data_IF_145428684603
#
_entry.id   IF_145428684603
#
_cell.length_a   1.000
_cell.length_b   1.000
_cell.length_c   1.000
_cell.angle_alpha   90.00
_cell.angle_beta   90.00
_cell.angle_gamma   90.00
#
_symmetry.space_group_name_H-M   'P 1'
#
loop_
_entity.id
_entity.type
_entity.pdbx_description
1 polymer ?
#
# COMPACT_ATOMS: atom_id res chain seq x y z
N UNK A 1 25.00 -13.74 -8.15
CA UNK A 1 24.74 -14.69 -8.49
C UNK A 1 24.48 -15.35 -7.23
N UNK A 2 23.53 -15.69 -6.61
CA UNK A 2 23.27 -16.29 -5.11
C UNK A 2 23.13 -14.69 -4.26
N UNK A 3 22.17 -14.29 -4.76
CA UNK A 3 21.36 -13.49 -3.01
C UNK A 3 19.97 -14.08 -2.75
N UNK A 4 20.39 -13.75 -1.69
CA UNK A 4 19.20 -14.71 -0.84
C UNK A 4 17.50 -13.89 -1.27
N UNK A 5 17.60 -12.78 -1.87
CA UNK A 5 16.24 -11.87 -2.14
C UNK A 5 16.05 -12.19 -4.21
N UNK A 6 16.48 -13.31 -4.04
CA UNK A 6 16.13 -13.31 -6.30
C UNK A 6 14.80 -14.48 -6.45
N UNK A 7 14.59 -15.24 -5.44
CA UNK A 7 13.24 -15.82 -5.59
C UNK A 7 11.94 -15.42 -5.69
N UNK A 8 11.51 -14.58 -6.42
CA UNK A 8 10.13 -13.95 -6.86
C UNK A 8 9.95 -13.67 -8.52
N UNK A 9 10.57 -15.08 -9.48
CA UNK A 9 10.42 -14.56 -11.00
C UNK A 9 9.15 -16.33 -11.08
N UNK A 10 8.33 -16.08 -11.94
CA UNK A 10 7.17 -16.98 -12.00
C UNK A 10 7.14 -18.15 -12.43
N UNK A 11 7.18 -19.41 -12.15
CA UNK A 11 6.29 -20.49 -13.01
C UNK A 11 5.14 -20.93 -11.74
N UNK A 12 4.27 -21.15 -12.97
CA UNK A 12 3.02 -22.15 -12.83
C UNK A 12 3.39 -23.74 -13.34
N UNK A 13 2.70 -24.29 -12.96
CA UNK A 13 2.18 -24.76 -11.40
C UNK A 13 2.50 -26.58 -11.55
N UNK A 14 1.98 -27.28 -10.61
CA UNK A 14 1.37 -28.36 -10.39
C UNK A 14 0.63 -28.94 -8.84
N UNK A 15 -0.80 -29.37 -9.35
CA UNK A 15 -1.48 -29.80 -7.87
C UNK A 15 -1.18 -30.97 -7.28
N UNK A 16 -1.20 -30.73 -6.02
CA UNK A 16 -1.99 -32.09 -5.17
C UNK A 16 -2.82 -31.56 -3.96
N UNK A 17 -3.55 -32.52 -3.90
CA UNK A 17 -4.86 -32.70 -2.99
C UNK A 17 -4.93 -33.18 -1.16
N UNK A 18 -5.61 -32.31 -0.63
CA UNK A 18 -6.08 -33.65 0.57
C UNK A 18 -5.25 -32.50 2.04
N UNK A 19 -6.33 -32.77 2.56
CA UNK A 19 -7.21 -33.28 3.20
C UNK A 19 -7.77 -32.37 4.66
N UNK A 20 -8.51 -31.63 4.77
CA UNK A 20 -9.98 -31.60 6.00
C UNK A 20 -9.55 -32.32 7.54
N UNK A 21 -10.34 -31.61 8.13
CA UNK A 21 -10.85 -31.74 10.16
C UNK A 21 -10.02 -30.84 10.88
N UNK A 22 -10.46 -30.05 11.81
CA UNK A 22 -12.07 -30.02 12.57
C UNK A 22 -12.06 -29.01 13.13
N UNK A 23 -13.17 -28.14 13.27
CA UNK A 23 -13.70 -27.03 14.07
C UNK A 23 -13.60 -27.50 15.83
N UNK A 24 -12.95 -26.83 16.20
CA UNK A 24 -13.48 -26.81 17.77
C UNK A 24 -12.80 -25.85 18.60
N UNK A 25 -13.85 -24.62 18.95
CA UNK A 25 -14.35 -24.00 19.98
C UNK A 25 -14.44 -24.21 21.41
N UNK A 26 -13.84 -24.12 22.34
CA UNK A 26 -13.64 -23.31 24.05
C UNK A 26 -13.19 -22.41 24.53
N UNK A 27 -14.18 -21.83 24.91
CA UNK A 27 -14.18 -20.18 25.81
C UNK A 27 -13.38 -20.70 26.48
N UNK A 28 -12.84 -19.28 27.25
CA UNK A 28 -12.14 -18.57 28.16
C UNK A 28 -11.27 -19.04 29.42
N UNK A 29 -9.74 -18.81 28.74
CA UNK A 29 -8.56 -18.47 29.59
C UNK A 29 -8.46 -16.82 29.62
N UNK A 30 -8.96 -16.22 30.95
CA UNK A 30 -8.18 -14.39 31.18
C UNK A 30 -6.78 -14.56 31.48
N UNK A 31 -6.22 -14.22 30.27
CA UNK A 31 -4.94 -14.07 30.38
C UNK A 31 -4.28 -12.68 31.25
N UNK A 32 -3.45 -13.70 32.44
CA UNK A 32 -3.31 -12.04 33.23
C UNK A 32 -1.43 -12.17 32.76
N UNK A 33 -1.21 -10.71 32.93
CA UNK A 33 0.05 -10.43 32.01
C UNK A 33 0.85 -10.56 33.58
N UNK A 34 2.61 -10.60 32.69
CA UNK A 34 3.93 -11.05 34.03
C UNK A 34 4.06 -9.52 34.12
N UNK A 35 3.45 -8.88 35.47
CA UNK A 35 4.24 -7.88 35.77
C UNK A 35 5.83 -8.28 36.29
N UNK A 36 6.85 -7.73 35.32
CA UNK A 36 8.37 -7.11 35.92
C UNK A 36 9.00 -5.58 35.13
N UNK A 37 9.50 -5.41 36.12
CA UNK A 37 10.14 -3.65 36.13
C UNK A 37 11.50 -3.92 35.33
N UNK A 38 11.67 -2.35 34.41
CA UNK A 38 13.09 -2.10 33.74
C UNK A 38 12.12 -1.35 32.76
N UNK A 39 12.00 -0.05 32.60
CA UNK A 39 11.45 0.32 31.79
C UNK A 39 12.39 0.79 29.88
N UNK A 40 12.69 0.32 29.79
CA UNK A 40 13.62 0.15 28.08
C UNK A 40 12.88 1.32 27.41
N UNK A 41 13.73 2.18 27.20
CA UNK A 41 13.80 3.59 26.14
C UNK A 41 12.73 3.56 25.09
N UNK A 42 11.97 4.39 24.93
CA UNK A 42 10.83 4.34 24.60
C UNK A 42 9.37 5.51 24.65
N UNK A 43 9.86 6.08 26.15
CA UNK A 43 9.14 6.74 27.05
C UNK A 43 8.98 8.22 26.04
N UNK A 44 9.70 8.27 24.78
CA UNK A 44 9.54 10.12 24.50
C UNK A 44 7.99 10.44 24.51
N UNK A 45 7.47 9.32 23.45
CA UNK A 45 5.93 9.95 23.35
C UNK A 45 4.92 9.99 24.71
N UNK A 46 5.22 8.95 25.25
CA UNK A 46 4.44 8.65 26.21
C UNK A 46 4.94 9.83 27.87
N UNK A 47 6.31 10.13 27.62
CA UNK A 47 6.47 11.66 28.74
C UNK A 47 6.37 12.55 27.89
N UNK A 48 6.29 13.31 26.84
CA UNK A 48 6.53 14.51 25.82
C UNK A 48 5.25 15.00 25.29
N UNK A 49 4.25 13.52 25.06
CA UNK A 49 2.68 14.19 24.58
C UNK A 49 1.60 13.67 24.96
N UNK A 50 0.82 14.47 24.80
CA UNK A 50 -0.83 13.64 25.39
C UNK A 50 -1.39 12.64 24.53
N UNK A 51 -1.85 11.84 25.10
CA UNK A 51 -2.06 10.09 24.41
C UNK A 51 -3.78 10.29 24.31
N UNK A 52 -3.81 9.91 23.29
CA UNK A 52 -5.64 9.72 23.09
C UNK A 52 -6.33 8.71 24.14
N UNK A 53 -5.77 8.68 24.90
CA UNK A 53 -6.09 7.49 26.14
C UNK A 53 -7.72 7.69 26.34
N UNK A 54 -8.60 8.99 26.00
CA UNK A 54 -9.64 9.25 26.32
C UNK A 54 -10.39 8.99 25.42
N UNK A 55 -10.16 8.17 24.53
CA UNK A 55 -10.35 8.24 22.71
C UNK A 55 -10.98 6.74 22.42
N UNK A 56 -10.40 5.93 23.81
CA UNK A 56 -9.86 4.44 23.01
C UNK A 56 -8.43 4.44 22.30
N UNK A 57 -8.00 5.08 22.22
CA UNK A 57 -6.46 5.01 21.28
C UNK A 57 -5.18 5.13 22.60
N UNK A 58 -4.73 4.79 23.28
CA UNK A 58 -3.57 5.29 24.79
C UNK A 58 -2.42 4.96 23.59
N UNK A 59 -2.37 4.37 22.67
CA UNK A 59 -1.02 4.56 22.07
C UNK A 59 -0.67 5.46 20.83
N UNK A 60 -2.17 6.36 20.74
CA UNK A 60 -1.60 7.38 19.71
C UNK A 60 -1.75 8.63 19.92
N UNK A 61 -0.84 9.10 20.06
CA UNK A 61 -0.72 10.73 20.38
C UNK A 61 -1.94 11.48 20.08
N UNK A 62 -2.57 12.66 21.00
CA UNK A 62 -3.66 13.59 21.04
C UNK A 62 -3.58 14.02 19.63
N UNK A 63 -2.58 14.75 19.26
CA UNK A 63 -2.07 15.65 17.93
C UNK A 63 -2.24 14.83 16.72
N UNK A 64 -1.99 13.48 16.82
CA UNK A 64 -2.03 12.71 15.76
C UNK A 64 -3.34 12.07 15.37
N UNK A 65 -4.00 11.72 16.49
CA UNK A 65 -5.48 11.71 16.54
C UNK A 65 -6.52 12.28 15.87
N UNK A 66 -6.27 13.65 16.33
CA UNK A 66 -6.56 14.77 15.30
C UNK A 66 -6.45 14.89 13.87
N UNK A 67 -5.56 14.57 13.18
CA UNK A 67 -4.96 14.07 11.94
C UNK A 67 -5.66 12.87 10.99
N UNK A 68 -6.24 12.36 11.67
CA UNK A 68 -6.95 10.96 11.00
C UNK A 68 -8.72 11.45 11.27
N UNK A 69 -9.49 10.70 10.45
CA UNK A 69 -11.00 10.73 10.47
C UNK A 69 -11.79 9.48 10.98
N UNK A 70 -12.59 9.84 11.04
CA UNK A 70 -13.63 8.28 11.69
C UNK A 70 -13.94 7.27 10.45
N UNK A 71 -14.04 6.76 10.52
CA UNK A 71 -14.26 5.46 9.27
C UNK A 71 -15.63 6.14 8.54
N UNK A 72 -16.64 6.25 9.89
CA UNK A 72 -17.93 7.02 8.89
C UNK A 72 -18.11 8.07 8.15
N UNK A 73 -17.28 9.33 8.72
CA UNK A 73 -16.62 10.31 8.00
C UNK A 73 -16.11 9.88 6.60
N UNK A 74 -15.34 9.25 6.50
CA UNK A 74 -14.53 8.70 5.12
C UNK A 74 -15.23 7.80 4.32
N UNK A 75 -16.14 7.00 4.76
CA UNK A 75 -17.39 6.75 4.09
C UNK A 75 -18.49 7.77 3.61
N UNK A 76 -18.87 8.71 4.36
CA UNK A 76 -19.80 9.57 3.72
C UNK A 76 -19.05 10.60 2.58
N UNK A 77 -17.86 11.60 3.41
CA UNK A 77 -16.83 11.76 2.05
C UNK A 77 -16.58 11.25 0.93
N UNK A 78 -16.22 9.79 0.57
CA UNK A 78 -16.25 8.79 -0.51
C UNK A 78 -17.83 9.09 -1.07
N UNK A 79 -18.38 8.68 -0.51
CA UNK A 79 -19.98 8.49 -1.08
C UNK A 79 -20.24 9.73 -1.46
N UNK A 80 -20.04 11.15 -1.04
CA UNK A 80 -19.97 12.42 -1.45
C UNK A 80 -19.37 12.41 -3.39
N UNK A 81 -18.17 12.33 -2.74
CA UNK A 81 -17.56 12.71 -3.95
C UNK A 81 -17.89 11.67 -5.20
N UNK A 82 -18.49 10.29 -4.74
CA UNK A 82 -19.06 9.60 -5.99
C UNK A 82 -20.24 9.82 -6.45
N UNK A 83 -21.02 10.68 -6.15
CA UNK A 83 -22.20 11.33 -6.70
C UNK A 83 -22.06 12.45 -7.99
N UNK A 84 -21.02 12.81 -8.08
CA UNK A 84 -20.41 13.30 -9.48
C UNK A 84 -19.58 12.07 -10.57
N UNK A 85 -19.93 11.05 -10.11
CA UNK A 85 -19.24 10.13 -10.83
C UNK A 85 -20.27 9.89 -11.77
N UNK A 86 -20.05 9.32 -13.16
CA UNK A 86 -21.32 8.68 -14.14
C UNK A 86 -20.19 7.07 -14.58
N UNK A 87 -21.39 6.07 -14.36
CA UNK A 87 -21.41 4.80 -15.42
C UNK A 87 -21.87 4.48 -16.00
N UNK A 88 -21.28 4.44 -17.44
CA UNK A 88 -22.20 4.15 -18.72
C UNK A 88 -21.71 2.96 -19.18
N UNK A 89 -22.24 1.83 -19.75
CA UNK A 89 -22.11 0.41 -20.14
C UNK A 89 -22.28 1.04 -21.21
N UNK A 90 -21.31 0.25 -22.81
CA UNK A 90 -21.09 0.37 -24.07
C UNK A 90 -20.62 -0.82 -24.34
N UNK A 91 -20.99 -0.79 -25.95
CA UNK A 91 -20.17 -2.21 -26.50
C UNK A 91 -19.10 -1.61 -27.22
N UNK A 92 -17.39 -2.05 -26.49
CA UNK A 92 -16.16 -1.59 -27.32
C UNK A 92 -16.04 -1.39 -28.54
N UNK A 93 -16.69 -2.07 -29.48
CA UNK A 93 -17.11 -1.67 -30.75
C UNK A 93 -17.24 -0.57 -31.26
N UNK A 94 -18.46 0.33 -30.29
CA UNK A 94 -18.80 1.54 -30.72
C UNK A 94 -17.93 2.57 -29.88
N UNK A 95 -17.15 2.32 -28.78
CA UNK A 95 -16.39 3.28 -28.85
C UNK A 95 -15.12 3.89 -30.14
N UNK A 96 -15.10 4.82 -30.22
CA UNK A 96 -14.25 6.08 -31.35
C UNK A 96 -13.84 6.60 -30.60
N UNK A 97 -12.09 6.82 -30.82
CA UNK A 97 -10.84 7.63 -30.55
C UNK A 97 -11.10 8.39 -31.85
N UNK A 98 -11.10 9.50 -31.40
CA UNK A 98 -11.48 10.75 -32.34
C UNK A 98 -10.21 12.03 -31.93
N UNK A 99 -9.96 12.45 -32.91
CA UNK A 99 -8.97 14.09 -32.99
C UNK A 99 -10.27 14.95 -33.09
N UNK A 100 -10.13 15.81 -31.48
CA UNK A 100 -10.88 17.03 -31.47
C UNK A 100 -10.31 18.27 -31.80
N UNK A 101 -9.59 19.28 -32.36
CA UNK A 101 -8.82 20.31 -32.01
C UNK A 101 -7.10 19.99 -31.27
N UNK A 102 -6.73 18.90 -32.20
CA UNK A 102 -5.71 18.34 -31.99
C UNK A 102 -5.54 17.66 -30.36
N UNK A 103 -6.21 17.31 -30.05
CA UNK A 103 -6.67 16.58 -28.68
C UNK A 103 -7.09 14.74 -29.16
N UNK A 104 -6.83 14.19 -28.14
CA UNK A 104 -7.31 12.89 -27.99
C UNK A 104 -8.69 12.64 -27.40
N UNK A 105 -10.06 12.68 -27.97
CA UNK A 105 -11.12 12.25 -27.43
C UNK A 105 -11.83 10.52 -27.61
N UNK A 106 -12.56 10.06 -26.88
CA UNK A 106 -13.12 8.93 -26.27
C UNK A 106 -14.68 9.50 -26.75
N UNK A 107 -15.17 9.19 -28.12
CA UNK A 107 -16.76 9.17 -28.09
C UNK A 107 -16.92 7.94 -28.22
N UNK A 108 -18.61 7.85 -27.76
CA UNK A 108 -19.51 7.04 -27.33
C UNK A 108 -20.25 6.46 -28.47
N UNK A 109 -20.69 7.27 -29.47
CA UNK A 109 -21.30 7.54 -30.59
C UNK A 109 -22.37 8.25 -30.09
N UNK A 110 -23.23 8.29 -28.62
CA UNK A 110 -24.52 8.77 -28.62
C UNK A 110 -24.24 10.54 -28.63
N UNK A 111 -23.12 10.56 -29.05
CA UNK A 111 -22.93 11.99 -28.93
C UNK A 111 -21.94 13.03 -27.58
N UNK A 112 -21.71 12.07 -27.13
CA UNK A 112 -20.98 12.42 -26.00
C UNK A 112 -19.10 12.20 -26.22
N UNK A 113 -18.62 12.87 -25.56
CA UNK A 113 -17.40 13.03 -25.86
C UNK A 113 -16.44 13.65 -24.49
N UNK A 114 -15.29 12.63 -24.31
CA UNK A 114 -14.59 12.11 -23.36
C UNK A 114 -13.16 12.47 -23.14
N UNK A 115 -12.52 13.38 -22.89
CA UNK A 115 -11.31 13.29 -22.67
C UNK A 115 -10.47 12.61 -21.73
N UNK A 116 -9.91 11.62 -22.09
CA UNK A 116 -9.20 10.35 -21.45
C UNK A 116 -8.44 10.30 -20.66
N UNK A 117 -8.30 10.10 -19.24
CA UNK A 117 -6.39 10.39 -18.34
C UNK A 117 -6.06 9.01 -19.70
N UNK A 118 -4.59 9.26 -18.46
CA UNK A 118 -3.59 8.60 -18.71
C UNK A 118 -3.74 7.08 -18.62
N UNK A 119 -4.47 6.72 -17.32
CA UNK A 119 -4.67 5.17 -17.01
C UNK A 119 -6.29 5.01 -18.26
N UNK A 120 -7.29 5.36 -18.38
CA UNK A 120 -8.02 5.20 -18.98
C UNK A 120 -7.16 4.91 -20.58
N UNK A 121 -6.38 5.68 -21.14
CA UNK A 121 -5.82 5.64 -22.66
C UNK A 121 -5.24 3.85 -22.29
N UNK A 122 -4.39 3.36 -21.35
CA UNK A 122 -3.60 2.27 -21.03
C UNK A 122 -4.66 1.28 -21.15
N UNK A 123 -5.86 1.18 -20.66
CA UNK A 123 -6.86 0.78 -20.41
C UNK A 123 -7.65 0.09 -22.07
N UNK A 124 -8.02 1.20 -22.67
CA UNK A 124 -8.80 1.17 -24.35
C UNK A 124 -7.53 0.72 -24.97
N UNK A 125 -6.00 1.18 -24.82
CA UNK A 125 -5.61 0.44 -25.58
C UNK A 125 -4.97 -1.18 -25.64
N UNK A 126 -4.81 -1.95 -24.00
CA UNK A 126 -4.76 -2.99 -23.91
C UNK A 126 -6.18 -3.67 -24.37
N UNK A 127 -7.14 -2.75 -24.11
CA UNK A 127 -8.62 -3.81 -24.81
C UNK A 127 -8.86 -3.70 -26.08
N UNK A 128 -8.09 -3.13 -27.07
CA UNK A 128 -8.03 -2.92 -28.40
C UNK A 128 -6.92 -4.02 -28.87
N UNK A 129 -5.90 -4.27 -28.26
CA UNK A 129 -4.38 -4.91 -28.53
C UNK A 129 -3.43 -3.86 -29.39
N UNK A 130 -3.11 -2.82 -28.78
CA UNK A 130 -2.78 -1.73 -29.46
C UNK A 130 -1.85 -1.14 -28.66
N UNK A 131 -1.48 -1.98 -27.25
CA UNK A 131 -0.74 -1.44 -26.11
C UNK A 131 -1.17 -0.62 -25.47
N UNK A 132 -0.90 -0.17 -24.13
CA UNK A 132 -1.04 0.62 -23.45
C UNK A 132 -0.02 1.91 -23.31
N UNK A 133 0.98 1.84 -23.16
CA UNK A 133 2.38 2.70 -23.29
C UNK A 133 2.21 3.62 -24.40
N UNK A 134 2.25 3.12 -25.29
CA UNK A 134 2.30 4.52 -26.52
C UNK A 134 1.40 5.26 -26.35
N UNK A 135 -0.28 4.94 -26.49
CA UNK A 135 -1.20 5.75 -26.29
C UNK A 135 -1.34 6.80 -25.38
N UNK A 136 -0.61 6.08 -24.24
CA UNK A 136 -0.64 7.25 -22.90
C UNK A 136 0.19 8.14 -23.49
N UNK A 137 1.63 8.23 -24.06
CA UNK A 137 3.07 8.97 -23.90
C UNK A 137 2.23 10.11 -24.97
N UNK A 138 1.32 9.43 -26.03
CA UNK A 138 0.61 10.39 -27.28
C UNK A 138 -0.29 11.24 -26.21
N UNK A 139 -1.27 11.27 -25.66
CA UNK A 139 -1.94 11.70 -24.57
C UNK A 139 -1.19 13.01 -24.08
N UNK A 140 -0.41 12.44 -23.41
CA UNK A 140 0.62 13.82 -22.83
C UNK A 140 1.32 14.33 -23.28
N UNK A 141 1.54 14.36 -24.72
CA UNK A 141 2.59 14.85 -25.18
C UNK A 141 1.77 15.65 -26.09
N UNK A 142 0.54 15.63 -26.12
CA UNK A 142 -0.13 16.34 -27.13
C UNK A 142 -0.13 16.80 -28.49
N UNK A 143 0.48 15.57 -29.13
CA UNK A 143 1.04 16.22 -30.73
C UNK A 143 -0.27 15.55 -31.46
N UNK A 144 -0.62 16.74 -32.48
CA UNK A 144 -1.56 16.25 -33.48
C UNK A 144 -1.63 15.22 -34.41
N UNK A 145 -0.01 15.50 -35.17
CA UNK A 145 0.20 14.07 -36.06
C UNK A 145 0.14 12.63 -35.56
N UNK A 146 1.11 12.43 -34.28
CA UNK A 146 0.72 11.39 -33.59
C UNK A 146 -0.56 10.89 -33.17
N UNK A 147 -1.76 11.97 -32.40
CA UNK A 147 -2.87 11.94 -32.25
C UNK A 147 -4.14 11.60 -33.51
N UNK A 148 -3.85 11.53 -35.05
CA UNK A 148 -4.52 11.58 -36.04
C UNK A 148 -3.99 10.20 -36.25
N UNK A 149 -2.93 9.75 -36.29
CA UNK A 149 -2.11 8.08 -36.75
C UNK A 149 -2.34 7.18 -35.77
N UNK A 150 -2.40 7.85 -34.30
CA UNK A 150 -3.09 7.05 -33.47
C UNK A 150 -4.79 6.39 -33.70
N UNK A 151 -6.10 7.59 -33.79
CA UNK A 151 -6.85 7.75 -34.08
C UNK A 151 -7.56 6.27 -35.42
N UNK A 152 -6.49 6.74 -36.30
CA UNK A 152 -6.82 5.65 -37.63
C UNK A 152 -6.11 4.44 -36.73
N UNK A 153 -5.36 3.93 -35.96
CA UNK A 153 -4.68 2.53 -35.64
C UNK A 153 -5.85 1.93 -34.76
N UNK A 154 -6.25 3.28 -33.64
CA UNK A 154 -7.51 2.54 -32.81
C UNK A 154 -8.61 2.28 -33.68
N UNK A 155 -9.25 2.90 -34.35
CA UNK A 155 -10.23 2.49 -35.59
C UNK A 155 -10.43 0.97 -36.29
N UNK A 156 -9.04 0.60 -36.86
CA UNK A 156 -8.27 -0.71 -37.11
C UNK A 156 -8.42 -1.41 -36.22
N UNK A 157 -8.15 -1.16 -34.80
CA UNK A 157 -7.98 -2.37 -34.14
C UNK A 157 -9.00 -2.90 -33.44
N UNK A 158 -10.61 -2.04 -32.94
CA UNK A 158 -11.51 -1.82 -32.77
C UNK A 158 -12.51 -2.84 -33.70
N UNK A 159 -12.23 -2.52 -34.92
CA UNK A 159 -13.08 -3.18 -35.97
C UNK A 159 -12.57 -4.43 -36.38
N UNK A 160 -11.37 -5.09 -35.63
CA UNK A 160 -11.04 -6.75 -35.13
C UNK A 160 -11.32 -7.23 -33.72
N UNK A 161 -11.88 -6.66 -32.85
CA UNK A 161 -12.41 -6.85 -31.72
C UNK A 161 -13.60 -7.79 -31.59
N UNK A 162 -14.12 -8.93 -30.84
CA UNK A 162 -15.44 -9.63 -30.54
C UNK A 162 -16.27 -8.85 -30.38
N UNK A 163 -17.28 -8.64 -31.68
CA UNK A 163 -18.76 -8.34 -31.50
C UNK A 163 -19.48 -7.99 -29.89
N UNK A 164 -19.26 -9.32 -29.12
CA UNK A 164 -20.43 -9.12 -27.77
C UNK A 164 -19.18 -8.75 -26.42
N UNK A 165 -18.21 -7.83 -27.00
CA UNK A 165 -17.36 -7.49 -25.26
C UNK A 165 -17.97 -5.86 -25.32
N UNK A 166 -18.47 -6.08 -23.65
CA UNK A 166 -18.90 -4.48 -23.31
C UNK A 166 -17.55 -3.80 -22.30
N UNK A 167 -17.95 -2.55 -22.34
CA UNK A 167 -16.85 -2.20 -21.24
C UNK A 167 -17.81 -1.31 -20.52
N UNK A 168 -17.49 -1.09 -19.43
CA UNK A 168 -18.09 0.38 -18.30
C UNK A 168 -17.21 1.43 -18.45
N UNK A 169 -17.30 2.75 -19.25
CA UNK A 169 -16.71 4.06 -18.89
C UNK A 169 -17.09 4.54 -17.20
N UNK A 170 -16.10 4.64 -16.48
CA UNK A 170 -15.76 5.28 -15.36
C UNK A 170 -15.55 7.31 -15.51
N UNK A 171 -16.50 8.19 -15.31
CA UNK A 171 -16.37 9.75 -16.02
C UNK A 171 -17.09 10.24 -14.67
N UNK A 172 -15.85 11.76 -14.93
CA UNK A 172 -16.24 12.40 -14.28
C UNK A 172 -16.29 13.81 -14.87
N UNK A 173 -17.89 14.26 -15.10
CA UNK A 173 -18.13 15.31 -16.58
C UNK A 173 -17.61 14.84 -17.71
N UNK A 174 -17.02 15.22 -18.68
CA UNK A 174 -16.37 15.12 -20.08
C UNK A 174 -14.96 14.62 -19.38
N UNK A 175 -14.56 14.32 -17.90
CA UNK A 175 -13.03 13.19 -18.33
C UNK A 175 -13.85 11.67 -17.93
N UNK A 176 -12.97 10.83 -18.98
CA UNK A 176 -12.85 9.39 -18.61
C UNK A 176 -11.80 8.73 -17.72
N UNK A 177 -11.78 9.15 -17.03
CA UNK A 177 -11.24 8.36 -15.79
C UNK A 177 -10.74 7.17 -15.43
N UNK A 178 -11.34 6.17 -16.13
CA UNK A 178 -11.04 4.72 -16.71
C UNK A 178 -12.14 3.90 -17.47
N UNK A 179 -11.80 2.93 -18.03
CA UNK A 179 -12.72 1.84 -18.36
C UNK A 179 -12.34 0.43 -18.08
N UNK A 180 -13.43 -0.20 -17.22
CA UNK A 180 -13.33 -1.37 -16.99
C UNK A 180 -14.21 -2.56 -17.80
N UNK A 181 -14.14 -3.50 -17.67
CA UNK A 181 -14.88 -4.47 -18.14
C UNK A 181 -16.38 -4.66 -17.50
N UNK A 182 -17.06 -4.50 -18.07
CA UNK A 182 -18.61 -5.07 -17.97
C UNK A 182 -18.55 -5.88 -17.00
N UNK A 183 -17.84 -6.93 -17.18
CA UNK A 183 -17.90 -8.37 -16.52
C UNK A 183 -17.27 -8.25 -15.19
N UNK A 184 -16.52 -6.91 -14.77
CA UNK A 184 -15.52 -7.04 -13.88
C UNK A 184 -16.33 -6.88 -12.75
N UNK A 185 -16.30 -8.09 -11.37
CA UNK A 185 -16.36 -7.77 -10.41
C UNK A 185 -15.42 -6.77 -9.37
N UNK A 186 -15.95 -5.47 -9.66
CA UNK A 186 -15.03 -4.02 -8.77
C UNK A 186 -15.72 -4.01 -7.78
N UNK A 187 -14.15 -4.10 -6.64
CA UNK A 187 -14.92 -3.79 -4.88
C UNK A 187 -15.01 -2.29 -5.00
N UNK A 188 -16.12 -1.94 -5.01
CA UNK A 188 -16.36 -0.36 -4.14
C UNK A 188 -15.62 0.17 -2.83
N UNK A 189 -14.93 0.82 -2.88
CA UNK A 189 -14.02 1.49 -1.74
C UNK A 189 -15.38 1.59 -0.34
N UNK A 190 -16.51 2.49 -0.78
CA UNK A 190 -17.52 2.26 0.51
C UNK A 190 -18.13 1.42 0.89
N UNK A 191 -18.35 0.24 0.12
CA UNK A 191 -18.86 -0.96 0.58
C UNK A 191 -17.60 -1.75 1.19
N UNK A 192 -16.12 -1.72 1.07
CA UNK A 192 -14.38 -2.10 1.31
C UNK A 192 -14.18 -1.23 2.87
N UNK A 193 -15.24 -0.36 2.75
CA UNK A 193 -14.28 0.84 4.54
C UNK A 193 -16.14 0.44 5.13
N UNK A 194 -17.11 0.12 4.47
CA UNK A 194 -18.43 -0.59 5.48
C UNK A 194 -17.90 -1.45 6.28
N UNK A 195 -17.68 -2.67 5.25
CA UNK A 195 -17.31 -4.06 6.12
C UNK A 195 -15.91 -3.84 7.05
N UNK A 196 -14.72 -2.48 6.76
CA UNK A 196 -14.30 -2.64 8.03
C UNK A 196 -14.51 -1.86 8.96
N UNK A 197 -15.50 -0.89 9.10
CA UNK A 197 -16.50 -0.21 9.63
C UNK A 197 -16.95 -1.13 10.73
N UNK A 198 -17.72 -2.16 10.03
CA UNK A 198 -18.63 -3.24 11.19
C UNK A 198 -17.65 -4.23 11.57
N UNK A 199 -16.87 -4.21 11.14
CA UNK A 199 -15.37 -5.49 11.52
C UNK A 199 -14.98 -4.42 12.66
N UNK A 200 -14.78 -3.41 12.81
CA UNK A 200 -13.71 -2.69 13.68
C UNK A 200 -14.55 -1.20 13.97
N UNK A 201 -15.47 -1.10 14.56
CA UNK A 201 -16.73 0.00 15.23
C UNK A 201 -15.57 0.79 15.78
N UNK A 202 -15.82 2.01 15.84
CA UNK A 202 -14.73 3.50 15.82
C UNK A 202 -13.22 3.30 15.81
N UNK A 203 -13.02 2.65 14.20
CA UNK A 203 -11.84 2.81 13.73
C UNK A 203 -11.70 3.94 12.82
N UNK A 204 -10.41 4.43 12.93
CA UNK A 204 -9.65 5.26 12.12
C UNK A 204 -9.40 5.59 10.85
N UNK A 205 -9.56 6.31 10.17
CA UNK A 205 -9.15 6.69 8.68
C UNK A 205 -7.74 7.17 8.76
N UNK A 206 -6.62 7.04 9.06
CA UNK A 206 -4.94 7.38 8.56
C UNK A 206 -4.53 7.34 7.37
N UNK A 207 -3.46 8.17 6.95
CA UNK A 207 -2.65 8.23 5.74
C UNK A 207 -3.58 8.09 4.62
N UNK A 208 -4.52 8.70 4.24
CA UNK A 208 -5.23 8.46 3.19
C UNK A 208 -4.73 8.99 2.17
N UNK A 209 -4.65 8.40 1.16
CA UNK A 209 -3.94 8.95 -0.25
C UNK A 209 -5.30 8.41 -1.65
N UNK A 210 -4.36 8.84 -2.19
CA UNK A 210 -5.49 8.23 -3.58
C UNK A 210 -6.56 9.57 -4.15
N UNK A 211 -7.25 8.97 -4.75
CA UNK A 211 -8.51 9.63 -5.32
C UNK A 211 -9.99 9.05 -4.91
N UNK A 212 -11.01 9.45 -5.71
CA UNK A 212 -12.41 9.27 -5.57
C UNK A 212 -12.64 7.42 -5.87
N UNK A 213 -11.63 7.21 -6.76
CA UNK A 213 -11.50 5.49 -7.32
C UNK A 213 -10.45 4.79 -6.52
N UNK A 214 -9.63 5.62 -5.95
CA UNK A 214 -8.43 4.60 -5.28
C UNK A 214 -7.98 5.55 -3.94
N UNK A 215 -8.08 4.22 -3.15
CA UNK A 215 -8.24 4.32 -1.74
C UNK A 215 -6.56 3.69 -1.14
N UNK A 216 -5.89 4.17 -0.56
CA UNK A 216 -4.67 4.07 0.23
C UNK A 216 -5.14 4.34 1.30
N UNK A 217 -4.59 3.84 2.63
CA UNK A 217 -4.71 4.14 3.82
C UNK A 217 -4.52 2.92 5.12
N UNK A 218 -4.68 3.56 5.99
CA UNK A 218 -4.41 2.78 7.31
C UNK A 218 -5.90 2.72 7.40
N UNK A 219 -5.87 1.71 8.48
CA UNK A 219 -7.66 1.73 9.62
C UNK A 219 -6.63 1.73 10.93
N UNK A 220 -6.67 2.36 12.05
CA UNK A 220 -6.58 2.08 13.13
C UNK A 220 -7.63 1.60 14.19
N UNK A 221 -6.81 0.61 14.13
CA UNK A 221 -8.14 -0.21 15.02
C UNK A 221 -7.86 -0.02 16.56
N UNK A 222 -9.27 0.02 17.22
CA UNK A 222 -9.49 0.43 18.66
C UNK A 222 -8.37 -0.94 19.76
N UNK A 223 -8.19 0.07 21.10
CA UNK A 223 -7.21 -0.57 21.34
C UNK A 223 -8.37 -1.57 22.77
N UNK A 224 -9.53 -1.35 22.83
CA UNK A 224 -10.39 -2.05 23.06
C UNK A 224 -10.93 -3.45 22.75
N UNK A 225 -10.53 -3.80 21.39
CA UNK A 225 -10.27 -5.13 20.58
C UNK A 225 -8.77 -6.06 20.89
N UNK A 226 -8.29 -4.91 21.72
CA UNK A 226 -6.65 -6.09 21.90
C UNK A 226 -6.59 -6.25 23.51
N UNK A 227 -5.96 -7.99 24.04
CA UNK A 227 -5.90 -7.90 25.10
C UNK A 227 -4.31 -7.59 25.78
N UNK A 228 -3.98 -6.58 25.37
CA UNK A 228 -2.73 -5.97 26.10
C UNK A 228 -2.32 -4.55 25.94
N UNK A 229 -2.07 -4.05 27.25
CA UNK A 229 -2.22 -2.59 28.18
C UNK A 229 -0.34 -2.08 27.95
N UNK A 230 0.56 -2.83 27.45
CA UNK A 230 1.86 -2.14 27.59
C UNK A 230 2.65 -1.76 26.66
N UNK A 231 2.31 -2.27 25.06
CA UNK A 231 3.18 -1.75 24.20
C UNK A 231 2.86 -0.30 24.04
N UNK A 232 4.24 0.39 23.17
CA UNK A 232 4.11 1.80 22.67
C UNK A 232 3.78 1.68 21.25
N UNK A 233 3.09 0.47 20.85
CA UNK A 233 2.80 0.42 19.51
C UNK A 233 1.42 -0.12 19.27
N UNK A 234 0.50 0.47 18.49
CA UNK A 234 -0.54 0.29 17.95
C UNK A 234 -0.48 -0.92 16.89
N UNK A 235 -1.68 -1.61 16.92
CA UNK A 235 -2.08 -2.53 15.45
C UNK A 235 -3.25 -1.76 14.79
N UNK A 236 -3.05 -1.87 13.10
CA UNK A 236 -3.72 -1.19 12.32
C UNK A 236 -3.64 -1.73 11.16
N UNK A 237 -4.97 -1.90 10.61
CA UNK A 237 -4.78 -2.77 8.98
C UNK A 237 -4.74 -1.62 7.84
N UNK A 238 -3.54 -2.25 7.07
CA UNK A 238 -3.10 -1.39 5.92
C UNK A 238 -4.36 -1.59 4.62
N UNK A 239 -4.74 -1.06 3.59
CA UNK A 239 -5.79 -1.01 2.66
C UNK A 239 -5.41 -0.13 1.63
N UNK A 240 -5.41 -1.10 0.38
CA UNK A 240 -4.84 -0.35 -1.01
C UNK A 240 -6.66 -1.10 -1.44
N UNK A 241 -7.10 -0.20 -2.84
CA UNK A 241 -8.01 -0.52 -3.10
C UNK A 241 -8.24 0.56 -4.47
N UNK A 242 -8.87 -0.23 -5.86
CA UNK A 242 -8.69 1.10 -6.71
C UNK A 242 -9.87 0.32 -7.64
N UNK A 243 -11.36 1.11 -7.85
CA UNK A 243 -12.16 0.78 -8.08
C UNK A 243 -11.91 1.08 -10.10
N UNK A 244 -11.10 1.26 -10.32
CA UNK A 244 -10.77 1.76 -11.80
C UNK A 244 -9.59 0.02 -11.90
N UNK A 245 -8.93 -0.54 -11.28
CA UNK A 245 -8.53 -1.99 -11.58
C UNK A 245 -7.05 -1.65 -11.98
N UNK A 246 -6.53 -0.44 -11.48
CA UNK A 246 -4.98 0.03 -11.70
C UNK A 246 -4.23 -0.98 -10.77
N UNK A 247 -4.62 -0.87 -9.81
CA UNK A 247 -4.25 -1.89 -8.40
C UNK A 247 -5.32 -3.33 -8.03
N UNK A 248 -4.46 -4.04 -7.44
CA UNK A 248 -5.50 -5.17 -6.52
C UNK A 248 -5.96 -4.59 -5.30
N UNK A 249 -6.73 -4.94 -4.93
CA UNK A 249 -7.12 -5.07 -3.33
C UNK A 249 -6.45 -5.65 -2.49
N UNK A 250 -5.37 -4.95 -1.93
CA UNK A 250 -4.71 -5.95 -0.43
C UNK A 250 -5.23 -5.08 0.92
N UNK A 251 -5.83 -5.86 1.72
CA UNK A 251 -5.46 -5.74 3.25
C UNK A 251 -4.60 -6.45 3.58
N UNK A 252 -3.84 -5.99 4.51
CA UNK A 252 -2.55 -6.32 5.68
C UNK A 252 -2.69 -5.80 6.88
N UNK A 253 -2.18 -6.81 7.86
CA UNK A 253 -2.01 -6.01 9.19
C UNK A 253 -0.84 -5.29 9.28
N UNK A 254 -0.60 -4.65 10.05
CA UNK A 254 0.72 -3.23 10.02
C UNK A 254 0.17 -2.94 11.73
N UNK A 255 1.80 -2.51 11.94
CA UNK A 255 2.11 -1.90 13.24
C UNK A 255 2.38 -0.23 12.73
N UNK A 256 2.00 0.40 14.33
CA UNK A 256 2.61 1.51 14.12
C UNK A 256 2.71 2.12 15.75
N UNK A 257 4.07 3.17 15.84
CA UNK A 257 4.15 3.37 16.82
C UNK A 257 3.55 4.86 17.50
N UNK A 258 3.35 5.22 18.46
CA UNK A 258 2.82 6.23 19.26
C UNK A 258 2.99 7.76 18.59
N UNK A 259 4.27 8.09 18.15
CA UNK A 259 4.58 8.83 17.14
C UNK A 259 4.60 8.67 15.43
N UNK A 260 3.41 9.10 15.12
CA UNK A 260 3.15 8.98 13.55
C UNK A 260 3.48 10.31 13.05
N UNK A 261 4.92 10.07 12.76
CA UNK A 261 5.53 10.41 11.95
C UNK A 261 6.74 9.37 11.15
N UNK A 262 6.07 7.89 11.59
CA UNK A 262 7.05 7.28 10.89
C UNK A 262 5.79 5.95 10.85
N UNK A 263 5.49 5.80 9.47
CA UNK A 263 6.39 5.14 8.33
C UNK A 263 5.40 3.82 8.92
N UNK A 264 4.40 3.36 8.38
CA UNK A 264 4.15 1.97 9.03
C UNK A 264 4.99 0.65 8.49
N UNK A 265 5.49 0.27 9.25
CA UNK A 265 6.50 -0.80 9.55
C UNK A 265 5.48 -2.25 9.72
N UNK A 266 5.44 -2.67 7.63
CA UNK A 266 5.11 -3.74 7.66
C UNK A 266 5.64 -4.61 7.93
N UNK A 267 4.91 -5.75 8.27
CA UNK A 267 6.31 -6.66 8.58
C UNK A 267 5.33 -8.43 8.52
N UNK A 268 5.97 -9.06 7.66
CA UNK A 268 5.64 -10.35 6.67
C UNK A 268 5.94 -11.54 7.89
N UNK A 269 5.07 -10.85 9.48
CA UNK A 269 4.23 -11.84 10.09
C UNK A 269 3.07 -12.17 9.20
N UNK A 270 3.20 -13.29 8.06
CA UNK A 270 2.48 -13.21 6.90
C UNK A 270 1.25 -14.22 7.77
N UNK A 271 0.01 -13.59 8.45
CA UNK A 271 -1.44 -14.01 8.41
C UNK A 271 -1.72 -13.83 6.74
N UNK A 272 -2.14 -14.67 6.47
CA UNK A 272 -3.10 -14.58 4.86
C UNK A 272 -2.89 -13.62 4.34
N UNK A 273 -2.36 -13.52 2.94
CA UNK A 273 -2.69 -12.34 2.42
C UNK A 273 -4.16 -12.49 1.57
N UNK A 274 -5.13 -11.78 1.76
CA UNK A 274 -6.23 -12.01 0.98
C UNK A 274 -6.03 -10.55 -0.33
N UNK A 275 -6.05 -11.18 -1.28
CA UNK A 275 -6.03 -10.75 -2.26
C UNK A 275 -7.38 -11.05 -3.13
N UNK A 276 -8.26 -9.59 -3.47
CA UNK A 276 -9.19 -9.74 -4.61
C UNK A 276 -8.83 -9.52 -6.14
N UNK A 277 -8.44 -10.95 -6.85
CA UNK A 277 -8.23 -10.25 -8.31
C UNK A 277 -9.66 -10.08 -8.80
N UNK A 278 -9.27 -9.02 -10.07
CA UNK A 278 -10.62 -8.74 -10.95
C UNK A 278 -10.61 -10.11 -11.84
N UNK A 279 -10.08 -11.03 -11.93
CA UNK A 279 -10.30 -12.55 -12.46
C UNK A 279 -11.39 -13.17 -10.98
N UNK A 280 -12.10 -13.06 -10.27
CA UNK A 280 -12.34 -13.84 -9.41
C UNK A 280 -13.81 -13.13 -9.76
N UNK A 281 -14.39 -14.86 -10.89
CA UNK A 281 -15.87 -14.99 -10.82
C UNK A 281 -16.86 -15.06 -9.79
N UNK A 282 -16.40 -14.70 -8.39
CA UNK A 282 -16.97 -14.26 -7.33
C UNK A 282 -17.46 -13.65 -6.79
N UNK A 283 -18.95 -13.35 -6.70
CA UNK A 283 -19.60 -12.41 -6.47
C UNK A 283 -18.90 -11.44 -5.21
N UNK A 284 -18.75 -10.27 -4.69
CA UNK A 284 -18.40 -9.33 -4.02
C UNK A 284 -19.07 -9.83 -2.29
N UNK A 285 -20.03 -10.53 -2.66
CA UNK A 285 -21.17 -10.56 -1.68
C UNK A 285 -20.48 -11.90 -1.07
N UNK A 286 -19.69 -12.78 -1.88
CA UNK A 286 -19.42 -14.15 -1.10
C UNK A 286 -18.15 -14.04 -0.80
N UNK A 287 -17.49 -12.69 -0.71
CA UNK A 287 -15.89 -12.47 -0.86
C UNK A 287 -16.01 -11.82 -0.06
N UNK A 288 -17.04 -11.40 0.37
CA UNK A 288 -17.46 -10.75 2.00
C UNK A 288 -17.13 -11.49 3.21
N UNK A 289 -17.27 -12.58 3.54
CA UNK A 289 -17.40 -13.42 4.68
C UNK A 289 -16.06 -13.52 4.44
N UNK A 290 -15.28 -14.34 3.43
CA UNK A 290 -13.71 -14.57 3.32
C UNK A 290 -13.28 -13.30 3.86
N UNK A 291 -13.17 -12.18 4.06
CA UNK A 291 -12.84 -10.77 3.81
C UNK A 291 -12.86 -10.35 5.79
N UNK A 292 -13.87 -11.03 6.05
CA UNK A 292 -14.44 -10.63 7.99
C UNK A 292 -13.44 -11.90 8.38
N UNK A 293 -13.69 -12.69 8.20
CA UNK A 293 -12.95 -13.83 8.44
C UNK A 293 -11.41 -14.17 8.13
N UNK A 294 -10.68 -13.41 7.32
CA UNK A 294 -9.36 -12.38 6.91
C UNK A 294 -8.88 -11.73 8.02
N UNK A 295 -9.93 -10.62 8.10
CA UNK A 295 -10.06 -9.73 9.06
C UNK A 295 -9.21 -10.18 10.67
N UNK A 296 -10.38 -11.06 10.74
CA UNK A 296 -10.00 -11.62 11.87
C UNK A 296 -8.74 -12.21 12.36
N UNK A 297 -8.81 -13.22 11.39
CA UNK A 297 -7.36 -13.65 11.04
C UNK A 297 -6.00 -12.79 11.57
N UNK A 298 -5.97 -11.90 10.89
CA UNK A 298 -4.94 -10.58 10.99
C UNK A 298 -4.65 -10.05 11.92
N UNK A 299 -5.71 -9.98 12.68
CA UNK A 299 -5.21 -9.02 14.35
C UNK A 299 -4.79 -9.95 15.22
N UNK A 300 -4.70 -10.84 15.66
CA UNK A 300 -3.45 -11.68 16.27
C UNK A 300 -2.29 -11.63 15.56
N UNK A 301 -2.06 -11.75 14.12
CA UNK A 301 -0.40 -11.65 13.18
C UNK A 301 -0.51 -10.14 13.91
N UNK A 302 -0.84 -9.24 13.53
CA UNK A 302 -0.57 -7.89 13.84
C UNK A 302 0.32 -7.88 15.17
N UNK A 303 -0.14 -8.35 16.11
CA UNK A 303 0.54 -8.69 16.97
C UNK A 303 1.47 -9.37 17.63
N UNK A 304 1.42 -10.45 16.69
CA UNK A 304 2.58 -10.96 16.85
C UNK A 304 4.06 -10.72 15.84
N UNK A 305 3.74 -9.97 15.12
CA UNK A 305 4.32 -9.22 14.42
C UNK A 305 5.00 -7.70 15.20
N UNK A 306 4.36 -7.30 16.16
CA UNK A 306 5.03 -6.37 17.07
C UNK A 306 6.34 -6.88 18.12
N UNK A 307 5.36 -8.26 18.38
CA UNK A 307 6.76 -8.41 19.34
C UNK A 307 8.25 -9.54 18.13
N UNK A 308 7.91 -9.45 17.36
CA UNK A 308 8.86 -9.69 16.07
C UNK A 308 9.38 -8.25 15.84
N UNK A 309 8.63 -7.62 15.47
CA UNK A 309 9.75 -5.71 15.64
C UNK A 309 10.19 -5.46 16.68
N UNK A 310 9.82 -5.52 18.10
CA UNK A 310 10.37 -5.30 19.00
C UNK A 310 11.67 -5.72 19.46
N UNK A 311 11.86 -7.51 19.35
CA UNK A 311 12.80 -8.43 19.18
C UNK A 311 13.73 -7.60 18.58
N UNK A 312 13.47 -7.25 17.46
CA UNK A 312 14.99 -6.63 16.51
C UNK A 312 15.31 -5.25 17.03
N UNK A 313 14.92 -5.06 18.44
CA UNK A 313 15.89 -4.06 19.14
C UNK A 313 17.33 -4.38 20.07
N UNK A 314 17.45 -5.78 19.86
CA UNK A 314 18.34 -6.61 20.49
C UNK A 314 19.61 -6.41 19.38
N UNK A 315 19.10 -7.01 18.16
CA UNK A 315 19.71 -6.82 16.86
C UNK A 315 20.66 -5.52 16.58
N UNK A 316 21.60 -5.01 17.50
CA UNK A 316 22.35 -3.89 17.27
C UNK A 316 23.69 -4.26 16.52
N UNK A 317 24.29 -3.23 16.32
CA UNK A 317 25.68 -3.34 15.43
C UNK A 317 26.73 -2.43 16.11
N UNK A 318 28.14 -2.32 15.75
CA UNK A 318 29.10 -1.04 15.59
C UNK A 318 28.78 -0.51 14.37
N UNK A 319 28.89 -1.54 12.69
CA UNK A 319 28.93 -0.94 11.67
C UNK A 319 27.98 0.42 11.95
N UNK A 320 28.38 1.81 11.21
CA UNK A 320 28.21 3.24 11.18
C UNK A 320 26.46 3.12 10.31
N UNK A 321 25.55 3.72 10.14
CA UNK A 321 24.09 3.58 9.91
C UNK A 321 24.70 3.90 8.23
N UNK A 322 25.14 5.02 7.97
CA UNK A 322 25.17 5.09 6.49
C UNK A 322 25.77 3.75 5.75
N UNK A 323 26.71 2.89 6.38
CA UNK A 323 27.32 1.84 5.42
C UNK A 323 25.95 0.84 5.63
N UNK A 324 25.43 0.46 6.52
CA UNK A 324 24.21 0.13 6.51
C UNK A 324 23.29 0.06 5.99
N UNK A 325 22.29 1.31 5.98
CA UNK A 325 21.33 1.84 4.91
C UNK A 325 22.24 1.70 3.22
N UNK A 326 23.49 1.78 3.25
CA UNK A 326 24.40 1.92 1.74
C UNK A 326 23.55 0.12 1.41
N UNK A 327 23.74 -0.84 2.12
CA UNK A 327 24.05 -2.18 1.66
C UNK A 327 22.29 -2.32 1.75
N UNK A 328 21.79 -2.01 2.68
CA UNK A 328 20.37 -2.44 2.18
C UNK A 328 19.71 -1.75 1.12
N UNK A 329 20.14 -0.74 0.62
CA UNK A 329 19.37 -0.38 -0.47
C UNK A 329 19.90 -0.88 -2.10
N UNK A 330 21.20 -1.72 -1.12
CA UNK A 330 22.56 -1.60 -2.95
C UNK A 330 21.23 -3.35 -2.95
N UNK A 331 20.92 -4.36 -1.75
CA UNK A 331 20.30 -5.40 -1.94
C UNK A 331 19.07 -5.01 -2.34
N UNK A 332 17.90 -3.89 -1.80
CA UNK A 332 16.73 -3.79 -2.36
C UNK A 332 16.28 -2.70 -3.83
N UNK A 333 17.64 -3.07 -4.62
CA UNK A 333 17.83 -1.96 -5.64
C UNK A 333 16.91 -0.62 -5.52
N UNK A 334 17.97 -0.03 -4.68
CA UNK A 334 17.00 1.42 -4.64
C UNK A 334 17.19 2.44 -5.16
N UNK A 335 16.74 3.37 -5.45
CA UNK A 335 17.31 4.32 -6.62
C UNK A 335 17.96 5.42 -5.04
N UNK A 336 19.14 6.31 -5.94
CA UNK A 336 20.10 6.81 -5.02
C UNK A 336 19.20 8.08 -4.21
N UNK A 337 17.83 8.65 -5.10
CA UNK A 337 17.17 9.54 -4.17
C UNK A 337 16.78 8.69 -3.25
N UNK A 338 15.74 7.79 -3.14
CA UNK A 338 15.27 7.18 -2.47
C UNK A 338 16.82 6.50 -1.03
N UNK A 339 17.29 6.33 -1.58
CA UNK A 339 18.57 5.64 -0.61
C UNK A 339 19.12 6.72 0.51
N UNK A 340 19.28 8.31 0.01
CA UNK A 340 19.41 9.16 0.42
C UNK A 340 17.99 9.59 1.12
N UNK A 341 16.96 9.78 0.94
CA UNK A 341 15.40 10.31 2.09
C UNK A 341 15.79 9.12 3.08
N UNK A 342 16.48 7.89 2.95
CA UNK A 342 16.16 6.97 4.21
C UNK A 342 17.42 7.36 5.22
N UNK A 343 18.34 7.28 4.57
CA UNK A 343 19.32 8.19 5.53
C UNK A 343 19.03 9.28 6.24
N UNK A 344 18.55 10.89 5.52
CA UNK A 344 17.82 11.67 6.18
C UNK A 344 17.21 11.25 7.41
N UNK A 345 16.35 10.18 6.57
CA UNK A 345 15.35 9.82 7.93
C UNK A 345 16.19 9.06 8.84
N UNK A 346 16.99 8.15 8.60
CA UNK A 346 17.77 7.62 10.09
C UNK A 346 18.55 8.87 10.99
N UNK A 347 18.66 10.06 10.34
CA UNK A 347 19.55 10.96 11.28
C UNK A 347 17.96 11.43 11.98
N UNK A 348 16.82 11.32 11.89
CA UNK A 348 15.90 11.87 12.71
C UNK A 348 15.42 10.89 13.99
N UNK A 349 15.37 9.56 13.52
CA UNK A 349 15.59 8.13 14.06
C UNK A 349 16.28 8.12 15.34
N UNK A 350 17.55 8.46 14.82
CA UNK A 350 18.87 8.79 15.76
C UNK A 350 18.30 9.31 17.29
N UNK A 351 18.03 10.59 16.84
CA UNK A 351 17.59 11.42 17.98
C UNK A 351 16.58 10.60 19.16
N UNK A 352 15.22 9.67 18.30
CA UNK A 352 14.31 9.35 18.95
C UNK A 352 14.92 7.79 19.55
N UNK A 353 15.35 7.07 18.90
CA UNK A 353 15.75 5.66 19.58
C UNK A 353 17.14 5.36 19.96
N UNK A 354 18.04 6.85 20.24
CA UNK A 354 19.17 6.18 20.22
C UNK A 354 20.45 6.53 18.90
N UNK A 355 21.89 6.48 19.07
CA UNK A 355 22.87 6.64 17.99
C UNK A 355 23.02 5.19 18.02
N UNK A 356 22.55 4.30 18.41
CA UNK A 356 23.14 2.54 17.94
C UNK A 356 22.85 1.97 16.89
N UNK A 357 23.18 2.21 15.87
CA UNK A 357 22.55 1.06 14.89
C UNK A 357 22.10 -0.13 15.42
N UNK A 358 20.60 -0.39 15.23
CA UNK A 358 20.27 -2.02 14.77
C UNK A 358 19.07 -1.91 13.85
N UNK A 359 18.88 -2.88 13.49
CA UNK A 359 17.42 -3.86 12.64
C UNK A 359 16.74 -2.64 13.31
N UNK A 360 16.05 -3.11 13.95
CA UNK A 360 14.93 -1.97 14.59
C UNK A 360 14.66 -0.74 14.09
N UNK A 361 15.95 0.60 14.18
CA UNK A 361 16.51 1.54 13.66
C UNK A 361 16.39 1.47 12.11
N UNK A 362 16.62 1.13 11.73
CA UNK A 362 16.91 0.54 10.11
C UNK A 362 15.55 0.56 9.62
N UNK A 363 14.90 -0.26 9.91
CA UNK A 363 13.22 -0.79 9.91
C UNK A 363 12.56 0.96 9.76
N UNK A 364 12.85 1.29 11.31
CA UNK A 364 12.53 2.24 11.24
C UNK A 364 12.26 3.69 10.38
N UNK A 365 13.89 3.84 10.38
CA UNK A 365 14.06 4.94 8.59
C UNK A 365 13.75 4.48 7.78
N UNK A 366 13.72 3.59 7.02
CA UNK A 366 12.88 2.95 5.88
C UNK A 366 11.45 3.99 5.74
N UNK A 367 10.82 3.19 6.66
CA UNK A 367 9.12 3.63 6.94
C UNK A 367 8.75 5.14 6.88
N UNK A 368 9.80 6.04 7.96
CA UNK A 368 10.19 7.51 8.09
C UNK A 368 10.13 7.67 6.54
N UNK A 369 10.86 7.14 5.95
CA UNK A 369 11.38 7.90 4.53
C UNK A 369 10.60 7.65 3.81
N UNK A 370 9.84 6.64 3.78
CA UNK A 370 8.76 6.49 2.83
C UNK A 370 7.08 7.74 2.79
N UNK A 371 7.16 8.12 3.91
CA UNK A 371 6.37 9.57 3.60
C UNK A 371 6.45 10.44 3.40
N UNK A 372 7.80 10.68 2.92
CA UNK A 372 8.16 12.12 2.17
C UNK A 372 8.47 11.61 0.60
N UNK A 373 7.63 10.17 0.02
CA UNK A 373 7.81 10.24 -1.69
C UNK A 373 6.73 9.59 -1.90
N UNK A 374 6.77 9.55 -2.88
CA UNK A 374 5.59 8.62 -3.99
C UNK A 374 5.03 7.71 -2.98
N UNK A 375 3.65 7.69 -3.48
CA UNK A 375 2.80 6.19 -3.14
C UNK A 375 2.77 4.87 -3.29
N UNK A 376 3.68 4.57 -4.50
CA UNK A 376 4.50 3.61 -5.06
C UNK A 376 5.90 3.36 -4.41
N UNK A 377 7.03 4.27 -3.84
CA UNK A 377 7.98 3.95 -3.31
C UNK A 377 7.71 4.16 -1.68
N UNK A 378 6.54 5.30 -1.32
CA UNK A 378 5.97 4.65 -0.01
C UNK A 378 5.41 3.14 0.21
N UNK A 379 4.94 2.80 -0.13
CA UNK A 379 4.65 0.48 -0.37
C UNK A 379 5.70 0.60 -0.59
N UNK A 380 6.62 0.71 -1.14
CA UNK A 380 7.63 -0.69 -1.23
C UNK A 380 9.15 -0.56 -0.06
N UNK A 381 9.30 1.08 0.29
CA UNK A 381 10.05 1.15 1.33
C UNK A 381 9.35 -0.17 2.70
N UNK A 382 7.86 0.32 3.02
CA UNK A 382 7.11 0.39 3.96
C UNK A 382 7.24 -1.81 3.92
N UNK A 383 7.02 -2.28 3.16
CA UNK A 383 7.14 -3.60 2.36
C UNK A 383 8.63 -4.31 2.70
N UNK A 384 9.85 -3.43 2.38
CA UNK A 384 11.13 -3.62 2.43
C UNK A 384 11.56 -3.74 4.40
N UNK A 385 11.07 -2.83 4.87
CA UNK A 385 11.08 -2.80 6.33
C UNK A 385 10.15 -4.33 7.04
N UNK A 386 9.96 -4.61 6.41
CA UNK A 386 9.17 -5.88 6.73
C UNK A 386 9.48 -7.09 6.55
N UNK A 387 10.53 -7.00 5.07
CA UNK A 387 11.14 -8.09 4.78
C UNK A 387 12.31 -8.29 5.88
N UNK A 388 12.90 -6.85 6.30
CA UNK A 388 13.96 -6.99 6.99
C UNK A 388 13.95 -7.64 8.62
N UNK A 389 12.65 -7.30 8.75
CA UNK A 389 11.97 -7.76 10.45
C UNK A 389 12.00 -9.07 10.66
N UNK A 390 10.96 -9.53 9.46
CA UNK A 390 10.62 -10.83 9.29
C UNK A 390 11.63 -12.21 9.22
N UNK A 391 12.66 -11.55 8.31
CA UNK A 391 13.88 -12.35 7.86
C UNK A 391 15.39 -11.82 8.55
N UNK A 392 15.09 -11.85 9.81
CA UNK A 392 16.33 -11.16 10.19
C UNK A 392 17.43 -11.67 10.79
N UNK A 393 17.57 -13.44 10.52
CA UNK A 393 18.39 -13.98 10.31
C UNK A 393 19.73 -13.25 8.89
N UNK A 394 19.09 -12.60 8.05
CA UNK A 394 19.91 -12.43 7.54
C UNK A 394 20.47 -11.13 7.51
N UNK A 395 20.53 -10.39 8.96
CA UNK A 395 20.85 -9.42 9.31
C UNK A 395 22.01 -9.16 9.70
N UNK A 396 22.77 -10.52 10.22
CA UNK A 396 24.19 -10.60 10.20
C UNK A 396 25.06 -10.77 8.94
N UNK A 397 24.73 -11.31 8.28
CA UNK A 397 25.11 -10.95 6.57
C UNK A 397 25.02 -9.78 6.20
N UNK A 398 23.90 -8.95 6.28
CA UNK A 398 23.73 -7.54 6.07
C UNK A 398 24.67 -6.62 6.11
N UNK A 399 25.37 -6.59 7.71
CA UNK A 399 26.36 -6.32 8.57
C UNK A 399 27.64 -6.45 8.27
N UNK A 400 27.72 -7.80 8.20
CA UNK A 400 29.13 -8.41 7.49
C UNK A 400 29.44 -7.51 5.85
N UNK A 401 28.30 -7.33 5.00
CA UNK A 401 28.62 -6.73 3.96
C UNK A 401 28.85 -5.44 4.17
N UNK A 402 28.34 -4.76 4.75
CA UNK A 402 28.02 -3.30 4.97
C UNK A 402 29.57 -3.10 5.91
N UNK A 403 30.20 -3.68 6.11
CA UNK A 403 31.55 -3.25 6.89
C UNK A 403 32.40 -3.96 6.24
N UNK A 404 32.10 -4.40 4.77
CA UNK A 404 33.40 -4.22 3.80
C UNK A 404 33.21 -3.65 2.82
N UNK A 405 31.96 -2.39 2.90
CA UNK A 405 32.11 -1.34 1.67
C UNK A 405 33.10 -0.62 1.62
N UNK A 406 33.64 -0.63 0.69
CA UNK A 406 34.72 1.09 0.82
C UNK A 406 33.91 2.18 0.77
N UNK A 407 34.20 3.48 1.53
CA UNK A 407 33.51 4.58 1.71
C UNK A 407 33.58 5.25 0.00
N UNK A 408 34.03 5.07 -1.26
CA UNK A 408 33.73 5.25 -2.39
C UNK A 408 32.09 4.50 -2.59
N UNK A 409 32.10 3.25 -2.46
CA UNK A 409 30.94 2.32 -2.75
C UNK A 409 30.31 2.49 -2.04
N UNK A 410 29.93 3.03 -0.46
CA UNK A 410 28.79 3.60 0.34
C UNK A 410 28.21 5.12 -0.39
N UNK A 411 29.11 5.79 -0.45
CA UNK A 411 28.95 7.29 -1.29
C UNK A 411 28.42 7.22 -2.69
N UNK A 412 28.71 6.19 -3.58
CA UNK A 412 27.92 6.02 -4.69
C UNK A 412 26.43 6.01 -4.57
N UNK A 413 25.99 5.52 -3.64
CA UNK A 413 24.46 5.18 -3.27
C UNK A 413 24.00 5.96 -3.03
N UNK A 414 24.41 7.45 -2.73
CA UNK A 414 23.57 8.33 -2.37
C UNK A 414 23.56 9.47 -3.55
N UNK A 415 22.52 10.27 -3.81
CA UNK A 415 22.72 11.74 -4.21
C UNK A 415 23.66 12.15 -3.67
N UNK A 416 24.41 13.23 -4.04
CA UNK A 416 25.40 14.32 -3.44
C UNK A 416 24.30 15.02 -2.75
N UNK A 417 25.19 14.98 -2.10
CA UNK A 417 24.34 15.93 -0.27
C UNK A 417 24.51 17.06 -0.56
N UNK A 418 23.83 18.41 -0.10
CA UNK A 418 24.36 19.62 -0.13
C UNK A 418 23.81 19.60 1.53
N UNK A 419 24.82 19.53 2.25
CA UNK A 419 24.67 20.04 3.60
C UNK A 419 24.01 21.48 4.00
N UNK A 420 23.41 21.81 3.44
CA UNK A 420 23.05 23.38 3.08
C UNK A 420 21.56 23.66 3.21
N UNK A 421 20.67 22.64 3.63
CA UNK A 421 19.43 23.14 3.50
C UNK A 421 18.92 22.39 5.09
#
# INVERSE_FOLDING_TARGET
RDSPLSTLFIEEPEMVTSARDEYRVSNSAELVPPSQPGRPTGDFVHAHQTMASDMDFPHVSKAWFQKTQAIDEAIEELSSSQKAHEATTHKLSDLQIIDGDGLLYVDDRSGRRYRPTELAMRQLGALCGVGGTYPASVLARNDPDETRALSTAFAAACANLPAEKYVTLKSNKNSLRGIVDAAANVLRNTVLLDVLRRTFPESRVSHRRGDDYTVMTNILVPESIRAEHDSEYGAMISLVNCELTSMQTMLRPSIFRAICRNGCIWGKTEGKKWTYSRRCSTPWFEAEKDLVDHLREQIPVAIAGLDALLATRTLTTDVSAKPLIAQVSLEAKLSKRVSTAVLEAWHVEKEILGDKPSLFAVANALTRAGQTLDERTWLRLDELAGQLVADNEAWESIVRAAAKLSARDVDRRFAAWNAAA
#
